data_IF_225926632725
#
_entry.id   IF_225926632725
#
_cell.length_a   1.000
_cell.length_b   1.000
_cell.length_c   1.000
_cell.angle_alpha   90.00
_cell.angle_beta   90.00
_cell.angle_gamma   90.00
#
_symmetry.space_group_name_H-M   'P 1'
#
loop_
_entity.id
_entity.type
_entity.pdbx_description
1 polymer ?
#
# COMPACT_ATOMS: atom_id res chain seq x y z
N UNK A 1 -43.19 -33.16 23.94
CA UNK A 1 -44.07 -32.16 24.34
C UNK A 1 -43.89 -31.81 22.93
N UNK A 2 -44.35 -31.64 21.77
CA UNK A 2 -45.70 -30.87 21.54
C UNK A 2 -45.29 -29.25 20.62
N UNK A 3 -45.05 -29.60 19.34
CA UNK A 3 -46.09 -28.23 18.33
C UNK A 3 -45.53 -27.25 18.21
N UNK A 4 -44.52 -27.12 17.33
CA UNK A 4 -45.45 -26.68 15.98
C UNK A 4 -46.04 -25.60 15.61
N UNK A 5 -46.63 -24.29 15.06
CA UNK A 5 -47.49 -23.91 14.40
C UNK A 5 -46.66 -22.70 13.27
N UNK A 6 -47.23 -23.00 11.74
CA UNK A 6 -46.92 -22.75 10.84
C UNK A 6 -47.79 -21.55 10.70
N UNK A 7 -47.67 -20.24 9.79
CA UNK A 7 -49.14 -19.64 9.02
C UNK A 7 -48.07 -19.30 8.07
N UNK A 8 -48.27 -19.76 7.00
CA UNK A 8 -48.09 -18.74 5.72
C UNK A 8 -49.80 -17.65 5.59
N UNK A 9 -49.35 -16.84 4.73
CA UNK A 9 -50.17 -15.55 4.45
C UNK A 9 -49.96 -15.77 2.90
N UNK A 10 -51.19 -16.45 2.20
CA UNK A 10 -51.35 -16.03 0.95
C UNK A 10 -52.42 -15.48 0.47
N UNK A 11 -52.57 -14.21 -0.24
CA UNK A 11 -53.54 -13.30 -0.77
C UNK A 11 -53.07 -12.84 -2.25
N UNK A 12 -52.84 -13.19 -3.23
CA UNK A 12 -54.17 -13.24 -4.53
C UNK A 12 -54.33 -11.72 -4.57
N UNK A 13 -54.18 -11.07 -5.88
CA UNK A 13 -55.01 -11.14 -7.19
C UNK A 13 -55.28 -9.98 -7.82
N UNK A 14 -55.10 -8.71 -8.45
CA UNK A 14 -56.25 -8.60 -9.80
C UNK A 14 -55.00 -7.78 -10.49
N UNK A 15 -55.12 -8.37 -11.91
CA UNK A 15 -55.40 -7.43 -13.14
C UNK A 15 -56.54 -6.00 -13.02
N UNK A 16 -56.29 -5.59 -13.78
CA UNK A 16 -56.97 -4.82 -14.80
C UNK A 16 -56.44 -3.24 -15.56
N UNK A 17 -56.80 -3.66 -16.86
CA UNK A 17 -55.89 -2.82 -18.00
C UNK A 17 -56.75 -1.08 -18.39
N UNK A 18 -55.97 -0.51 -18.82
CA UNK A 18 -56.32 0.56 -19.81
C UNK A 18 -54.87 1.77 -19.93
N UNK A 19 -54.25 2.06 -21.45
CA UNK A 19 -55.03 2.84 -22.34
C UNK A 19 -55.15 4.84 -21.84
N UNK A 20 -54.74 5.26 -22.12
CA UNK A 20 -55.47 6.14 -23.75
C UNK A 20 -53.76 7.05 -23.97
N UNK A 21 -53.43 6.96 -25.17
CA UNK A 21 -53.23 7.54 -26.47
C UNK A 21 -53.33 9.24 -26.11
N UNK A 22 -52.62 9.91 -26.61
CA UNK A 22 -52.65 11.21 -27.11
C UNK A 22 -53.09 12.89 -26.85
N UNK A 23 -52.40 13.72 -26.52
CA UNK A 23 -52.99 15.06 -27.61
C UNK A 23 -51.47 16.17 -27.29
N UNK A 24 -51.00 16.37 -28.66
CA UNK A 24 -50.05 17.36 -28.66
C UNK A 24 -50.87 18.94 -28.72
N UNK A 25 -49.71 20.29 -28.24
CA UNK A 25 -49.74 21.42 -28.77
C UNK A 25 -48.96 22.14 -28.27
N UNK A 26 -48.19 22.81 -29.48
CA UNK A 26 -47.27 23.47 -30.03
C UNK A 26 -47.36 24.73 -29.31
N UNK A 27 -46.22 25.66 -28.74
CA UNK A 27 -45.86 26.77 -28.58
C UNK A 27 -44.91 27.14 -28.61
N UNK A 28 -44.41 27.79 -29.93
CA UNK A 28 -43.52 28.81 -30.31
C UNK A 28 -43.12 30.08 -29.57
N UNK A 29 -42.02 29.94 -28.56
CA UNK A 29 -41.49 31.42 -28.14
C UNK A 29 -39.85 31.57 -29.16
N UNK A 30 -40.02 33.06 -29.28
CA UNK A 30 -38.50 33.66 -30.01
C UNK A 30 -37.68 33.34 -29.45
N UNK A 31 -36.71 33.69 -29.57
CA UNK A 31 -35.42 34.22 -29.25
C UNK A 31 -35.06 34.64 -27.98
N UNK A 32 -33.96 34.23 -27.52
CA UNK A 32 -32.31 35.34 -27.23
C UNK A 32 -31.18 34.13 -27.65
N UNK A 33 -30.78 35.28 -28.10
CA UNK A 33 -28.68 34.77 -28.34
C UNK A 33 -27.84 34.98 -27.00
N UNK A 34 -27.90 33.62 -26.28
CA UNK A 34 -26.20 33.47 -25.82
C UNK A 34 -25.41 32.68 -25.89
N UNK A 35 -24.42 33.07 -26.80
CA UNK A 35 -23.06 32.53 -26.77
C UNK A 35 -23.00 31.97 -25.40
N UNK A 36 -23.05 30.58 -25.40
CA UNK A 36 -22.77 29.84 -24.12
C UNK A 36 -21.56 29.77 -24.62
N UNK A 37 -20.65 30.36 -24.09
CA UNK A 37 -18.67 29.91 -23.67
C UNK A 37 -19.08 28.59 -23.08
N UNK A 38 -18.74 27.75 -23.80
CA UNK A 38 -18.96 26.37 -23.04
C UNK A 38 -17.44 26.66 -21.98
N UNK A 39 -17.85 26.63 -20.73
CA UNK A 39 -16.57 26.59 -19.54
C UNK A 39 -15.81 25.54 -20.18
N UNK A 40 -14.29 26.39 -19.95
CA UNK A 40 -13.32 25.50 -20.38
C UNK A 40 -13.11 24.24 -19.55
N UNK A 41 -12.74 23.07 -19.51
CA UNK A 41 -12.59 22.38 -19.11
C UNK A 41 -11.28 22.61 -18.48
N UNK A 42 -11.53 23.05 -16.84
CA UNK A 42 -11.04 23.49 -16.19
C UNK A 42 -10.23 22.50 -15.34
N UNK A 43 -9.02 21.99 -16.08
CA UNK A 43 -8.59 21.22 -15.69
C UNK A 43 -8.19 21.01 -14.04
N UNK A 44 -8.42 20.05 -13.38
CA UNK A 44 -8.48 19.09 -12.67
C UNK A 44 -8.86 17.84 -11.91
N UNK A 45 -7.80 16.82 -12.66
CA UNK A 45 -7.85 16.14 -12.20
C UNK A 45 -6.37 15.66 -12.52
N UNK A 46 -5.64 15.47 -11.03
CA UNK A 46 -4.44 15.00 -10.71
C UNK A 46 -3.86 15.67 -9.41
N UNK A 47 -4.83 16.38 -8.58
CA UNK A 47 -4.16 16.08 -7.36
C UNK A 47 -5.69 16.17 -6.39
N UNK A 48 -4.91 14.83 -5.83
CA UNK A 48 -6.04 14.35 -4.35
C UNK A 48 -5.81 15.32 -3.63
N UNK A 49 -6.89 15.95 -3.08
CA UNK A 49 -6.73 17.19 -2.06
C UNK A 49 -6.03 15.71 -0.60
N UNK A 50 -5.72 16.29 0.11
CA UNK A 50 -5.13 16.02 1.36
C UNK A 50 -5.82 15.31 1.95
N UNK A 51 -7.23 15.93 2.69
CA UNK A 51 -8.55 14.80 2.66
C UNK A 51 -9.08 13.77 2.59
N UNK A 52 -8.79 13.42 0.70
CA UNK A 52 -9.06 12.49 -0.19
C UNK A 52 -8.00 11.45 -0.08
N UNK A 53 -6.57 11.62 0.27
CA UNK A 53 -5.59 11.27 0.49
C UNK A 53 -5.76 10.11 2.34
N UNK A 54 -6.01 11.30 2.97
CA UNK A 54 -5.76 10.52 4.22
C UNK A 54 -7.15 9.89 4.40
N UNK A 55 -8.33 10.08 3.38
CA UNK A 55 -9.33 9.16 3.43
C UNK A 55 -9.06 7.60 2.71
N UNK A 56 -8.06 7.91 1.92
CA UNK A 56 -7.63 6.46 1.23
C UNK A 56 -6.71 6.09 2.03
N UNK A 57 -5.69 6.42 3.02
CA UNK A 57 -5.18 5.62 3.60
C UNK A 57 -6.05 5.13 5.38
N UNK A 58 -6.87 5.92 5.64
CA UNK A 58 -7.44 5.34 6.27
C UNK A 58 -8.41 4.24 5.58
N UNK A 59 -9.05 4.12 4.73
CA UNK A 59 -9.82 2.67 4.12
C UNK A 59 -9.04 1.89 3.58
N UNK A 60 -7.56 2.14 3.97
CA UNK A 60 -6.50 1.10 3.62
C UNK A 60 -5.95 0.08 4.88
N UNK A 61 -6.37 1.12 5.97
CA UNK A 61 -6.24 0.58 7.52
C UNK A 61 -6.15 -1.08 7.73
N UNK A 62 -6.94 -1.78 6.92
CA UNK A 62 -6.75 -3.32 6.98
C UNK A 62 -5.59 -3.71 6.44
N UNK A 63 -4.92 -3.92 7.17
CA UNK A 63 -3.15 -4.83 6.56
C UNK A 63 -1.97 -3.74 6.81
N UNK A 64 -2.46 -2.64 7.65
CA UNK A 64 -1.07 -1.52 7.55
C UNK A 64 -0.34 -1.63 8.76
N UNK A 65 -0.50 -3.11 9.42
CA UNK A 65 0.60 -3.83 10.37
C UNK A 65 1.80 -3.89 9.62
N UNK A 66 1.94 -4.17 8.79
CA UNK A 66 2.81 -4.98 7.76
C UNK A 66 3.12 -4.14 6.70
N UNK A 67 3.52 -2.99 6.59
CA UNK A 67 3.66 -1.94 5.46
C UNK A 67 5.41 -2.56 5.16
N UNK A 68 5.21 -2.49 3.62
CA UNK A 68 6.51 -2.73 3.04
C UNK A 68 7.54 -1.12 3.32
N UNK A 69 8.89 -1.17 3.03
CA UNK A 69 9.63 -0.13 3.26
C UNK A 69 10.70 -0.12 2.13
N UNK A 70 10.11 -0.05 1.23
CA UNK A 70 11.07 -0.38 -0.42
C UNK A 70 10.89 0.91 -0.85
N UNK A 71 10.51 2.06 -0.52
CA UNK A 71 10.83 3.38 -1.08
C UNK A 71 11.80 4.06 0.01
N UNK A 72 12.45 3.40 1.72
CA UNK A 72 13.36 3.99 2.17
C UNK A 72 14.67 3.98 1.27
N UNK A 73 15.33 4.87 1.13
CA UNK A 73 16.68 5.23 0.85
C UNK A 73 17.62 4.51 1.50
N UNK A 74 18.87 4.53 0.59
CA UNK A 74 19.86 3.62 1.44
C UNK A 74 20.52 4.30 2.78
N UNK A 75 20.18 5.33 3.52
CA UNK A 75 20.50 6.40 4.65
C UNK A 75 19.64 5.86 5.66
N UNK A 76 18.16 5.62 4.91
CA UNK A 76 17.26 5.36 6.07
C UNK A 76 17.20 3.61 6.12
N UNK A 77 17.32 2.76 5.43
CA UNK A 77 18.26 1.61 5.47
C UNK A 77 19.17 1.21 6.41
N UNK A 78 20.27 1.67 6.28
CA UNK A 78 21.37 1.76 7.02
C UNK A 78 20.59 2.04 8.80
N UNK A 79 20.44 3.26 8.46
CA UNK A 79 19.71 4.00 10.14
C UNK A 79 19.48 2.69 11.10
N UNK A 80 18.02 1.99 10.21
CA UNK A 80 17.41 1.18 11.05
C UNK A 80 18.08 -0.25 10.87
N UNK A 81 18.96 -0.66 10.12
CA UNK A 81 19.71 -1.72 10.39
C UNK A 81 20.84 -1.52 11.39
N UNK A 82 21.49 -0.73 11.56
CA UNK A 82 22.47 -0.02 12.34
C UNK A 82 21.50 -0.53 13.88
N UNK A 83 20.32 0.44 14.30
CA UNK A 83 19.55 0.19 15.34
C UNK A 83 18.85 -0.92 15.79
N UNK A 84 18.19 -1.13 14.88
CA UNK A 84 17.98 -3.10 14.98
C UNK A 84 19.02 -3.76 15.28
N UNK A 85 20.09 -3.79 15.10
CA UNK A 85 21.08 -4.88 15.80
C UNK A 85 21.55 -4.52 17.20
N UNK A 86 20.61 -3.62 17.64
CA UNK A 86 21.24 -3.58 19.42
C UNK A 86 19.68 -3.64 20.05
N UNK A 87 18.34 -3.25 19.06
CA UNK A 87 16.93 -2.88 20.44
C UNK A 87 16.36 -2.87 19.37
N UNK A 88 14.68 -2.82 20.38
CA UNK A 88 13.45 -3.21 19.42
C UNK A 88 13.32 -1.23 19.30
N UNK A 89 12.62 -0.98 18.04
CA UNK A 89 12.39 0.27 17.26
C UNK A 89 11.00 0.56 17.65
N UNK A 90 10.96 1.94 17.82
CA UNK A 90 9.60 2.55 17.81
C UNK A 90 9.43 3.27 16.66
N UNK A 91 7.92 3.49 16.46
CA UNK A 91 7.67 4.36 15.13
C UNK A 91 6.00 5.21 15.59
N UNK A 92 6.34 6.19 14.99
CA UNK A 92 5.51 7.04 14.69
C UNK A 92 4.49 6.71 13.78
N UNK A 93 3.50 6.28 13.45
CA UNK A 93 2.65 5.43 12.53
C UNK A 93 1.18 6.00 12.36
N UNK A 94 1.07 7.20 11.52
CA UNK A 94 -0.03 7.82 11.31
C UNK A 94 -1.06 8.11 9.86
N UNK A 95 -2.14 7.54 9.64
CA UNK A 95 -2.52 7.58 8.28
C UNK A 95 -1.47 6.82 7.09
N UNK A 96 -1.01 7.27 6.00
CA UNK A 96 0.34 6.84 5.39
C UNK A 96 1.64 7.26 5.73
N UNK A 97 1.93 7.48 7.00
CA UNK A 97 3.13 8.17 7.34
C UNK A 97 4.13 7.59 8.34
N UNK A 98 4.84 6.82 8.05
CA UNK A 98 5.68 6.61 9.09
C UNK A 98 6.93 6.86 9.28
N UNK A 99 7.13 7.15 10.66
CA UNK A 99 8.61 7.90 11.30
C UNK A 99 8.88 6.55 11.92
N UNK A 100 10.01 6.35 11.92
CA UNK A 100 11.24 5.87 12.86
C UNK A 100 11.84 6.58 13.87
N UNK A 101 11.82 6.59 15.27
CA UNK A 101 11.64 7.10 16.83
C UNK A 101 12.88 6.78 16.73
N UNK A 102 14.58 7.23 16.50
CA UNK A 102 15.78 6.86 16.96
C UNK A 102 16.39 7.25 17.97
N UNK A 103 15.68 8.44 18.47
CA UNK A 103 15.92 8.78 20.42
C UNK A 103 14.72 8.04 21.05
N UNK A 104 13.96 7.68 20.29
CA UNK A 104 13.31 6.66 21.46
C UNK A 104 14.11 5.09 22.05
N UNK A 105 14.50 5.27 23.08
CA UNK A 105 15.29 4.26 23.93
C UNK A 105 15.71 5.27 25.08
N UNK A 106 16.18 4.27 25.89
CA UNK A 106 16.73 3.89 27.32
C UNK A 106 18.37 4.33 26.72
N UNK A 107 19.17 5.64 27.43
CA UNK A 107 20.37 6.52 27.37
C UNK A 107 21.03 5.35 28.49
N UNK A 108 20.95 4.82 28.99
CA UNK A 108 21.40 3.87 29.95
C UNK A 108 21.49 2.02 30.02
N UNK A 109 20.45 2.13 29.07
CA UNK A 109 20.07 0.33 29.00
C UNK A 109 19.75 0.45 27.89
N UNK A 110 20.60 -0.29 26.51
CA UNK A 110 20.30 0.04 25.24
C UNK A 110 19.24 -1.03 24.77
N UNK A 111 18.95 -2.04 25.20
CA UNK A 111 17.64 -3.31 25.06
C UNK A 111 16.77 -3.53 25.92
N UNK A 112 16.55 -2.44 26.98
CA UNK A 112 15.56 -2.37 28.44
C UNK A 112 13.86 -2.44 27.07
N UNK A 113 13.93 -2.01 26.13
CA UNK A 113 12.46 -2.19 25.48
C UNK A 113 12.51 -3.17 24.57
N UNK A 114 13.86 -4.28 25.09
CA UNK A 114 13.91 -5.45 23.97
C UNK A 114 14.69 -5.13 22.81
N UNK A 115 15.29 -6.60 21.93
CA UNK A 115 16.34 -6.51 21.10
C UNK A 115 15.58 -7.19 20.19
N UNK A 116 16.03 -7.23 18.87
CA UNK A 116 15.76 -8.51 18.23
C UNK A 116 16.53 -9.69 18.24
N UNK A 117 16.02 -11.10 17.77
CA UNK A 117 16.37 -12.09 17.68
C UNK A 117 17.41 -12.27 16.69
N UNK A 118 17.90 -13.50 16.48
CA UNK A 118 18.85 -13.73 15.03
C UNK A 118 18.07 -14.23 14.16
N UNK A 119 17.67 -14.03 12.85
CA UNK A 119 16.70 -14.11 12.20
C UNK A 119 16.54 -15.71 11.90
N UNK A 120 15.41 -15.91 11.91
CA UNK A 120 14.26 -17.06 11.44
C UNK A 120 14.85 -16.73 9.78
N UNK A 121 15.37 -17.98 9.26
CA UNK A 121 15.53 -18.26 7.77
C UNK A 121 14.27 -19.02 7.15
N UNK A 122 14.21 -18.64 6.35
CA UNK A 122 13.27 -19.66 5.57
C UNK A 122 13.16 -19.95 4.31
N UNK A 123 12.55 -21.20 3.13
CA UNK A 123 12.66 -21.55 2.44
C UNK A 123 12.63 -20.28 1.38
N UNK A 124 12.23 -19.55 1.27
CA UNK A 124 11.96 -17.75 0.47
C UNK A 124 11.10 -18.35 -0.75
N UNK A 125 10.62 -17.49 -1.42
CA UNK A 125 10.13 -17.12 -2.99
C UNK A 125 10.30 -15.80 -3.32
N UNK A 126 10.31 -16.08 -4.51
CA UNK A 126 10.53 -14.92 -5.23
C UNK A 126 8.46 -14.28 -5.64
N UNK A 127 8.41 -12.95 -4.98
CA UNK A 127 7.25 -12.69 -4.97
C UNK A 127 7.07 -11.52 -5.98
N UNK A 128 6.29 -11.01 -6.47
CA UNK A 128 5.86 -9.45 -7.02
C UNK A 128 4.28 -9.39 -7.53
N UNK A 129 4.08 -8.14 -7.60
CA UNK A 129 2.89 -7.80 -8.62
C UNK A 129 2.93 -6.18 -8.59
N UNK A 130 1.84 -5.97 -9.56
CA UNK A 130 1.76 -4.86 -10.41
C UNK A 130 0.91 -3.63 -9.90
N UNK A 131 1.36 -2.56 -10.33
CA UNK A 131 0.26 -1.42 -9.47
C UNK A 131 0.19 -0.14 -10.88
N UNK A 132 -1.15 -0.20 -11.19
CA UNK A 132 -1.88 0.26 -12.04
C UNK A 132 -2.25 1.54 -12.07
N UNK A 133 -2.86 1.76 -10.90
CA UNK A 133 -3.62 3.14 -10.72
C UNK A 133 -3.25 3.38 -8.88
N UNK A 134 -3.67 4.59 -8.86
CA UNK A 134 -2.90 5.26 -7.23
C UNK A 134 -3.79 4.25 -6.36
N UNK A 135 -5.24 3.90 -6.84
CA UNK A 135 -6.02 3.15 -5.90
C UNK A 135 -5.13 1.86 -5.07
N UNK A 136 -4.76 1.11 -6.43
CA UNK A 136 -3.58 0.04 -5.94
C UNK A 136 -2.47 0.34 -5.16
N UNK A 137 -1.99 1.17 -5.47
CA UNK A 137 -0.72 1.69 -4.97
C UNK A 137 -1.01 2.68 -3.28
N UNK A 138 -2.14 3.16 -2.88
CA UNK A 138 -2.16 3.06 -1.67
C UNK A 138 -2.65 2.01 -0.90
N UNK A 139 -3.41 0.79 -1.65
CA UNK A 139 -3.48 -0.85 -1.11
C UNK A 139 -2.46 -1.53 -0.70
N UNK A 140 -1.15 -1.25 -1.82
CA UNK A 140 -0.55 -1.91 -1.95
C UNK A 140 1.20 -1.91 -1.04
N UNK A 141 1.16 -0.33 -1.42
CA UNK A 141 2.58 0.41 -0.84
C UNK A 141 2.09 2.20 -0.41
N UNK A 142 1.22 1.84 0.76
CA UNK A 142 1.01 3.29 1.23
C UNK A 142 1.82 3.89 1.90
N UNK A 143 3.20 3.74 2.31
CA UNK A 143 3.83 4.79 2.73
C UNK A 143 4.75 5.24 1.06
N UNK A 144 4.96 4.45 0.22
CA UNK A 144 5.73 4.96 -1.04
C UNK A 144 4.47 6.06 -1.71
N UNK A 145 3.22 5.97 -1.35
CA UNK A 145 2.16 6.06 -2.15
C UNK A 145 2.38 7.41 -2.50
N UNK A 146 2.63 8.93 -1.71
CA UNK A 146 2.79 10.16 -2.28
C UNK A 146 3.60 10.23 -3.01
N UNK A 147 5.44 9.89 -3.20
CA UNK A 147 5.96 9.99 -4.16
C UNK A 147 5.86 9.18 -4.97
N UNK A 148 5.33 8.09 -5.13
CA UNK A 148 5.31 7.29 -6.43
C UNK A 148 3.75 7.31 -7.30
N UNK A 149 2.81 8.18 -6.52
CA UNK A 149 1.34 8.73 -7.74
C UNK A 149 1.73 9.27 -8.69
N UNK A 150 3.04 10.58 -8.71
CA UNK A 150 3.29 11.00 -10.02
C UNK A 150 4.01 9.86 -11.25
N UNK A 151 4.00 9.09 -11.19
CA UNK A 151 4.52 7.88 -12.17
C UNK A 151 3.32 7.43 -12.74
N UNK A 152 2.25 6.98 -11.90
CA UNK A 152 0.97 6.46 -12.19
C UNK A 152 0.28 7.52 -13.02
N UNK A 153 0.45 8.61 -12.96
CA UNK A 153 -0.40 10.03 -13.67
C UNK A 153 0.46 9.91 -14.79
N UNK A 154 1.27 9.94 -14.40
CA UNK A 154 2.42 9.73 -16.52
C UNK A 154 2.01 9.21 -17.61
N UNK A 155 1.55 8.02 -16.53
CA UNK A 155 1.25 6.52 -17.68
C UNK A 155 1.54 5.38 -17.55
N UNK A 156 2.59 5.39 -16.47
CA UNK A 156 3.23 4.44 -16.02
C UNK A 156 2.69 3.27 -14.89
N UNK A 157 2.99 2.34 -15.27
CA UNK A 157 2.31 0.98 -14.09
C UNK A 157 4.05 0.88 -13.28
N UNK A 158 3.84 0.71 -11.87
CA UNK A 158 4.84 -0.05 -10.95
C UNK A 158 4.53 -1.39 -10.72
N UNK A 159 6.17 -1.79 -11.34
CA UNK A 159 5.94 -3.60 -10.40
C UNK A 159 7.12 -3.81 -9.76
N UNK A 160 6.72 -3.85 -8.56
CA UNK A 160 7.30 -4.87 -7.25
C UNK A 160 7.61 -6.01 -7.48
N UNK A 161 9.00 -6.47 -7.32
CA UNK A 161 9.62 -7.65 -6.95
C UNK A 161 10.25 -7.74 -5.98
N UNK A 162 10.21 -8.91 -5.14
CA UNK A 162 10.78 -8.88 -4.10
C UNK A 162 11.11 -10.85 -3.35
N UNK A 163 12.09 -11.07 -2.47
CA UNK A 163 12.03 -11.98 -1.99
C UNK A 163 12.11 -11.85 -0.60
N UNK A 164 11.92 -13.21 0.56
CA UNK A 164 11.46 -13.20 1.08
C UNK A 164 12.74 -14.04 1.96
N UNK A 165 13.89 -14.01 3.07
CA UNK A 165 14.93 -14.74 2.85
C UNK A 165 14.47 -15.29 4.40
N UNK A 166 14.26 -14.13 5.40
CA UNK A 166 13.30 -14.58 7.09
C UNK A 166 13.18 -13.46 7.72
N UNK A 167 13.04 -13.84 8.93
CA UNK A 167 12.12 -12.41 9.98
C UNK A 167 12.91 -12.70 10.99
N UNK A 168 13.84 -11.39 11.38
CA UNK A 168 14.00 -11.17 12.86
C UNK A 168 12.81 -10.39 13.38
N UNK A 169 12.51 -10.90 14.81
CA UNK A 169 11.23 -10.61 15.86
C UNK A 169 11.98 -9.95 17.19
N UNK A 170 11.16 -9.06 17.75
CA UNK A 170 11.86 -8.50 19.00
C UNK A 170 11.61 -9.53 19.96
N UNK A 171 11.90 -9.59 21.39
CA UNK A 171 12.12 -10.14 22.46
C UNK A 171 10.62 -9.80 22.95
N UNK A 172 9.99 -8.55 22.64
CA UNK A 172 8.86 -8.48 23.88
C UNK A 172 7.20 -8.42 22.38
N UNK A 173 7.05 -9.19 22.98
CA UNK A 173 5.56 -9.06 22.77
C UNK A 173 4.79 -8.04 22.71
N UNK A 174 5.07 -7.49 23.81
CA UNK A 174 4.00 -5.94 23.94
C UNK A 174 5.02 -5.04 24.55
N UNK A 175 4.78 -3.69 24.76
CA UNK A 175 5.41 -2.45 25.24
C UNK A 175 3.88 -1.48 25.66
N UNK A 176 3.86 -1.02 26.82
CA UNK A 176 3.35 -0.47 27.54
C UNK A 176 3.68 1.06 27.48
N UNK A 177 2.38 1.98 27.40
CA UNK A 177 2.68 3.08 27.42
C UNK A 177 3.79 3.68 28.62
N UNK A 178 3.23 3.13 29.91
CA UNK A 178 4.05 3.84 31.07
C UNK A 178 5.66 3.18 31.18
N UNK A 179 5.99 1.72 30.36
CA UNK A 179 7.37 2.05 30.35
C UNK A 179 8.41 2.71 29.76
N UNK A 180 7.36 3.64 28.62
CA UNK A 180 8.38 4.56 27.96
C UNK A 180 8.17 6.05 28.72
N UNK A 181 7.51 6.03 29.73
CA UNK A 181 7.32 7.40 30.32
C UNK A 181 8.78 8.03 30.72
N UNK A 182 9.15 7.12 30.92
CA UNK A 182 10.76 7.27 31.63
C UNK A 182 12.25 7.42 30.71
N UNK A 183 11.59 6.93 28.96
CA UNK A 183 12.81 7.30 28.12
C UNK A 183 12.42 9.18 27.12
N UNK A 184 13.89 9.92 27.10
CA UNK A 184 13.68 10.39 26.26
C UNK A 184 13.15 10.17 24.43
N UNK A 185 12.50 10.87 23.94
CA UNK A 185 12.21 10.60 22.88
C UNK A 185 10.97 9.57 22.20
N UNK A 186 10.32 9.35 22.85
CA UNK A 186 9.66 7.89 22.86
C UNK A 186 8.08 9.04 22.71
N UNK A 187 8.02 10.17 22.73
CA UNK A 187 6.90 11.53 22.67
C UNK A 187 6.13 10.70 21.24
N UNK A 188 4.71 10.61 21.28
CA UNK A 188 4.37 10.61 19.96
C UNK A 188 4.88 9.00 19.24
N UNK A 189 5.38 8.18 20.01
CA UNK A 189 5.29 7.00 19.80
C UNK A 189 4.03 5.83 19.52
N UNK A 190 3.46 5.11 18.55
CA UNK A 190 2.88 4.86 18.51
C UNK A 190 2.15 2.83 18.27
N UNK A 191 3.58 2.49 17.74
CA UNK A 191 3.91 1.47 17.52
C UNK A 191 5.22 1.15 17.80
N UNK A 192 5.36 -0.30 18.17
CA UNK A 192 7.06 -0.75 17.80
C UNK A 192 7.17 -1.83 16.85
N UNK A 193 7.93 -2.02 16.10
CA UNK A 193 8.71 -2.80 14.96
C UNK A 193 9.00 -4.13 16.16
N UNK A 194 7.40 -4.51 16.12
CA UNK A 194 8.07 -6.03 16.47
C UNK A 194 8.58 -7.09 16.14
N UNK A 195 8.68 -7.23 14.13
CA UNK A 195 9.27 -7.87 13.30
C UNK A 195 9.57 -6.82 12.18
N UNK A 196 10.79 -7.69 11.18
CA UNK A 196 10.59 -7.27 10.57
C UNK A 196 11.10 -8.21 9.03
N UNK A 197 10.96 -8.39 8.08
CA UNK A 197 11.12 -9.19 6.86
C UNK A 197 12.35 -9.12 6.31
N UNK A 198 13.56 -9.77 6.50
CA UNK A 198 14.68 -9.30 5.47
C UNK A 198 14.90 -10.23 3.88
N UNK A 199 15.25 -9.31 3.16
CA UNK A 199 15.35 -9.97 1.72
C UNK A 199 15.95 -9.46 0.65
N UNK A 200 15.72 -9.22 -0.62
CA UNK A 200 15.55 -8.27 -1.24
C UNK A 200 14.16 -7.32 -2.32
N UNK A 201 14.37 -6.63 -2.75
CA UNK A 201 13.56 -6.14 -3.76
C UNK A 201 13.99 -5.38 -4.74
N UNK A 202 12.97 -5.29 -6.01
CA UNK A 202 13.14 -4.17 -6.84
C UNK A 202 11.83 -3.66 -7.32
N UNK A 203 12.20 -2.84 -7.54
CA UNK A 203 10.41 -1.43 -7.73
C UNK A 203 11.12 -0.96 -9.49
N UNK A 204 10.24 -1.21 -10.47
CA UNK A 204 10.70 -0.99 -11.54
C UNK A 204 9.56 -0.30 -12.22
N UNK A 205 9.08 1.08 -13.34
CA UNK A 205 8.29 1.55 -14.02
C UNK A 205 8.29 0.49 -15.08
N UNK A 206 7.05 0.08 -15.35
CA UNK A 206 6.73 -0.55 -16.47
C UNK A 206 5.51 0.71 -17.35
N UNK A 207 5.69 0.68 -18.70
CA UNK A 207 4.28 1.50 -20.04
C UNK A 207 3.18 0.37 -19.63
N UNK A 208 2.12 1.31 -19.34
CA UNK A 208 0.58 0.35 -19.24
C UNK A 208 0.37 -0.19 -20.42
N UNK A 209 0.73 0.10 -21.55
CA UNK A 209 0.89 -0.67 -22.86
C UNK A 209 1.53 -2.17 -22.79
N UNK A 210 1.96 -2.32 -22.44
CA UNK A 210 2.81 -3.42 -22.04
C UNK A 210 2.48 -4.54 -21.12
N UNK A 211 2.04 -4.05 -19.83
CA UNK A 211 1.21 -4.93 -18.97
C UNK A 211 -0.16 -5.68 -19.61
N UNK A 212 -0.94 -4.48 -19.92
CA UNK A 212 -2.33 -5.03 -20.50
C UNK A 212 -1.82 -5.87 -21.72
N UNK A 213 -1.14 -5.73 -22.91
CA UNK A 213 -0.68 -6.66 -23.88
C UNK A 213 0.16 -8.27 -23.04
N UNK A 214 0.79 -8.19 -21.98
CA UNK A 214 0.89 -9.43 -20.94
C UNK A 214 -0.89 -10.16 -20.42
N UNK A 215 -1.40 -9.35 -20.06
CA UNK A 215 -2.94 -10.14 -20.05
C UNK A 215 -3.94 -10.19 -21.18
N UNK A 216 -3.76 -9.83 -22.19
CA UNK A 216 -4.67 -10.11 -23.37
C UNK A 216 -4.20 -10.49 -24.84
N UNK A 217 -2.75 -10.64 -24.78
CA UNK A 217 -1.90 -11.30 -25.72
C UNK A 217 -1.74 -13.42 -25.90
N UNK A 218 -2.88 -13.55 -25.60
CA UNK A 218 -2.70 -15.12 -25.98
C UNK A 218 -2.84 -15.90 -27.29
N UNK A 219 -3.36 -14.40 -27.88
CA UNK A 219 -3.07 -15.06 -29.31
C UNK A 219 -3.72 -13.47 -30.35
N UNK A 220 -2.53 -12.79 -30.59
CA UNK A 220 -1.78 -11.62 -31.93
C UNK A 220 -0.17 -11.82 -32.27
N UNK A 221 0.23 -13.01 -33.03
CA UNK A 221 1.39 -12.92 -33.74
C UNK A 221 1.55 -11.61 -34.33
N UNK A 222 2.72 -11.08 -33.81
CA UNK A 222 3.21 -9.55 -34.20
C UNK A 222 4.71 -10.19 -34.58
N UNK A 223 5.43 -9.99 -35.73
CA UNK A 223 6.88 -9.86 -36.36
C UNK A 223 7.55 -8.74 -35.67
N UNK A 224 8.47 -8.42 -35.35
CA UNK A 224 9.58 -7.62 -35.70
C UNK A 224 9.35 -6.11 -34.99
N UNK A 225 9.48 -6.09 -33.96
CA UNK A 225 9.78 -4.72 -33.34
C UNK A 225 10.93 -4.85 -31.55
N UNK A 226 11.80 -4.55 -31.97
CA UNK A 226 12.73 -4.41 -30.58
C UNK A 226 12.94 -3.08 -30.26
N UNK A 227 11.39 -3.11 -29.89
CA UNK A 227 11.10 -1.35 -28.78
C UNK A 227 11.42 -1.82 -27.33
N UNK A 228 13.12 -1.44 -27.36
CA UNK A 228 13.99 -1.57 -25.66
C UNK A 228 13.23 -0.36 -24.96
N UNK A 229 11.72 -0.72 -24.52
CA UNK A 229 11.13 0.47 -23.81
C UNK A 229 11.49 0.51 -22.44
N UNK A 230 12.26 1.32 -22.33
CA UNK A 230 12.89 2.29 -20.99
C UNK A 230 12.21 1.81 -19.54
N UNK A 231 12.26 0.62 -19.17
CA UNK A 231 11.92 -0.01 -17.55
C UNK A 231 13.51 0.47 -17.02
N UNK A 232 12.56 1.49 -16.06
CA UNK A 232 13.38 2.50 -15.22
C UNK A 232 13.37 2.06 -13.53
N UNK A 233 14.62 2.00 -13.06
CA UNK A 233 14.59 1.44 -11.33
C UNK A 233 14.15 2.46 -10.58
N UNK A 234 12.91 2.39 -9.86
CA UNK A 234 12.56 3.38 -9.37
C UNK A 234 13.27 3.03 -7.61
N UNK A 235 13.31 1.89 -7.08
CA UNK A 235 14.06 1.72 -5.71
C UNK A 235 14.75 0.27 -6.26
N UNK A 236 15.42 0.06 -5.23
CA UNK A 236 16.28 -1.54 -5.25
C UNK A 236 16.83 -1.67 -3.97
N UNK A 237 16.51 -2.85 -3.06
CA UNK A 237 17.39 -3.07 -1.88
C UNK A 237 18.38 -4.35 -2.13
N UNK A 238 19.24 -4.97 -1.62
CA UNK A 238 19.60 -6.05 -2.24
C UNK A 238 20.01 -6.70 -3.58
N UNK A 239 19.80 -7.90 -3.64
CA UNK A 239 20.62 -8.34 -5.11
C UNK A 239 19.04 -9.98 -5.16
N UNK A 240 18.25 -10.00 -5.79
CA UNK A 240 17.56 -11.09 -5.78
C UNK A 240 18.57 -11.83 -6.04
N UNK A 241 19.12 -11.97 -6.83
CA UNK A 241 19.80 -12.57 -7.69
C UNK A 241 20.80 -13.43 -6.65
N UNK A 242 21.42 -12.86 -5.82
CA UNK A 242 22.26 -12.88 -4.19
C UNK A 242 21.35 -14.36 -3.17
N UNK A 243 19.64 -14.35 -3.19
CA UNK A 243 19.26 -14.08 -2.62
C UNK A 243 19.51 -16.27 -2.80
N UNK A 244 19.61 -16.82 -3.70
CA UNK A 244 19.52 -18.28 -3.77
C UNK A 244 21.13 -18.53 -3.70
N UNK A 245 22.18 -17.81 -3.19
CA UNK A 245 23.30 -18.58 -3.31
C UNK A 245 23.81 -18.55 -1.63
N UNK A 246 25.43 -18.88 -1.98
CA UNK A 246 25.18 -19.32 -0.31
C UNK A 246 25.93 -17.88 0.53
N UNK A 247 26.06 -16.82 -0.50
CA UNK A 247 26.39 -15.29 -0.18
C UNK A 247 24.75 -14.93 0.19
N UNK A 248 24.56 -14.75 0.97
CA UNK A 248 23.08 -14.24 1.34
C UNK A 248 23.28 -12.63 1.85
N UNK A 249 25.06 -12.01 1.74
CA UNK A 249 25.07 -10.82 2.26
C UNK A 249 24.08 -9.45 1.27
N UNK A 250 24.02 -9.98 0.09
CA UNK A 250 23.25 -9.68 -0.65
C UNK A 250 21.31 -9.54 -0.37
N UNK A 251 20.98 -10.56 0.41
CA UNK A 251 19.84 -11.25 0.80
C UNK A 251 19.11 -10.53 1.77
N UNK A 252 19.74 -9.63 2.61
CA UNK A 252 19.52 -9.35 4.19
C UNK A 252 19.29 -7.87 4.14
N UNK A 253 18.40 -7.29 3.46
CA UNK A 253 17.65 -5.79 4.00
C UNK A 253 16.32 -6.02 3.85
N UNK A 254 16.17 -5.08 5.11
CA UNK A 254 14.57 -4.88 5.74
C UNK A 254 13.60 -4.65 4.32
N UNK A 255 12.91 -5.46 4.23
CA UNK A 255 12.01 -5.06 3.03
C UNK A 255 10.43 -4.96 3.83
N UNK A 256 9.98 -5.21 4.69
CA UNK A 256 8.86 -5.36 5.31
C UNK A 256 8.62 -5.10 6.65
N UNK A 257 8.25 -4.24 7.69
CA UNK A 257 7.64 -4.30 8.70
C UNK A 257 6.38 -4.91 9.61
N UNK A 258 7.08 -5.28 10.77
CA UNK A 258 5.74 -6.03 11.50
C UNK A 258 5.52 -4.84 12.84
N UNK A 259 4.30 -4.44 12.92
CA UNK A 259 4.22 -3.32 13.64
C UNK A 259 3.14 -3.92 14.64
N UNK A 260 3.62 -3.48 15.97
CA UNK A 260 2.63 -3.65 17.06
C UNK A 260 1.94 -2.56 17.64
N UNK A 261 0.95 -2.22 18.19
CA UNK A 261 0.83 -0.81 18.70
C UNK A 261 0.90 -0.79 20.43
N UNK A 262 1.58 0.45 20.68
CA UNK A 262 2.17 0.31 22.13
C UNK A 262 0.88 0.24 22.82
N UNK A 263 0.27 -0.54 24.03
CA UNK A 263 -0.18 -0.59 24.52
C UNK A 263 -1.16 0.32 25.88
N UNK A 264 -2.23 0.64 25.85
CA UNK A 264 -2.14 1.38 27.01
C UNK A 264 -2.11 1.01 28.83
#
# INVERSE_FOLDING_TARGET
>A
MVEAEVSEYTARMRLVRSCSLTFALVSAFLACGGRGVNPAMQGKEGMLSETAIAKKCEAAKEGHDRPFVVEWDATDLSSFESAARQRTLFVKYEGCSLKVLYECRDPNVVARFGAYGPPDFTSGTVQGFDIQNQGELYAKLPLGAATLSGKLEEGEALHLKYFVSGVATSTRESIYRNELASAGGCDGATHFVWGYNLGAFELDTRSKTAAEAEGSMAGVGTAGGKGSREQSAVARGGDIASCSTQDQRGCRVPIRLSLRAIRS
#
